data_IF_081567093171
#
_entry.id   IF_081567093171
#
_cell.length_a   1.000
_cell.length_b   1.000
_cell.length_c   1.000
_cell.angle_alpha   90.00
_cell.angle_beta   90.00
_cell.angle_gamma   90.00
#
_symmetry.space_group_name_H-M   'P 1'
#
loop_
_entity.id
_entity.type
_entity.pdbx_description
1 polymer ?
#
# COMPACT_ATOMS: atom_id res chain seq x y z
N UNK A 1 17.08 -33.93 -13.71
CA UNK A 1 17.29 -33.46 -15.19
C UNK A 1 16.73 -31.93 -14.87
N UNK A 2 17.43 -30.67 -14.57
CA UNK A 2 17.59 -29.41 -14.27
C UNK A 2 17.28 -29.09 -15.70
N UNK A 3 15.99 -28.39 -16.39
CA UNK A 3 16.01 -27.87 -17.72
C UNK A 3 16.67 -26.20 -17.78
N UNK A 4 17.65 -26.50 -18.25
CA UNK A 4 18.37 -25.28 -18.92
C UNK A 4 17.15 -24.40 -19.61
N UNK A 5 16.56 -23.62 -18.99
CA UNK A 5 15.45 -22.37 -19.58
C UNK A 5 16.93 -21.31 -20.60
N UNK A 6 16.80 -21.82 -22.12
CA UNK A 6 17.63 -21.09 -22.62
C UNK A 6 17.24 -20.17 -23.49
N UNK A 7 17.49 -19.16 -23.97
CA UNK A 7 17.19 -18.09 -25.05
C UNK A 7 17.08 -16.81 -25.53
N UNK A 8 15.11 -17.13 -25.05
CA UNK A 8 14.83 -15.21 -25.83
C UNK A 8 14.04 -15.12 -24.41
N UNK A 9 13.01 -16.15 -23.75
CA UNK A 9 12.36 -15.05 -23.05
C UNK A 9 12.67 -14.47 -21.29
N UNK A 10 14.43 -15.16 -21.16
CA UNK A 10 15.12 -14.46 -20.09
C UNK A 10 15.75 -13.28 -20.24
N UNK A 11 15.89 -12.63 -21.60
CA UNK A 11 15.82 -11.22 -21.63
C UNK A 11 15.49 -10.07 -21.49
N UNK A 12 13.67 -10.66 -22.08
CA UNK A 12 12.58 -9.67 -21.77
C UNK A 12 12.20 -9.80 -20.28
N UNK A 13 12.06 -10.72 -19.50
CA UNK A 13 12.38 -10.51 -17.74
C UNK A 13 12.88 -9.89 -17.38
N UNK A 14 14.19 -9.81 -17.44
CA UNK A 14 15.45 -9.52 -16.90
C UNK A 14 15.72 -8.07 -17.28
N UNK A 15 15.07 -7.69 -18.40
CA UNK A 15 14.66 -5.91 -18.43
C UNK A 15 13.07 -5.61 -17.89
N UNK A 16 12.17 -6.59 -18.11
CA UNK A 16 11.14 -6.30 -17.18
C UNK A 16 11.80 -6.19 -15.49
N UNK A 17 12.24 -6.91 -15.21
CA UNK A 17 12.96 -6.94 -13.83
C UNK A 17 13.55 -5.75 -13.22
N UNK A 18 14.34 -5.40 -14.42
CA UNK A 18 15.24 -4.13 -13.96
C UNK A 18 14.43 -3.09 -14.06
N UNK A 19 13.78 -2.89 -15.11
CA UNK A 19 12.87 -1.45 -14.79
C UNK A 19 11.89 -1.51 -13.45
N UNK A 20 11.60 -2.45 -13.05
CA UNK A 20 10.70 -2.52 -11.62
C UNK A 20 11.65 -2.58 -10.56
N UNK A 21 12.73 -2.72 -10.67
CA UNK A 21 13.70 -2.38 -9.46
C UNK A 21 13.99 -1.08 -9.51
N UNK A 22 14.55 -0.88 -10.94
CA UNK A 22 14.42 0.79 -11.15
C UNK A 22 13.85 1.92 -10.40
N UNK A 23 11.99 1.13 -10.35
CA UNK A 23 11.00 2.12 -9.94
C UNK A 23 10.69 1.66 -8.33
N UNK A 24 10.76 1.02 -7.76
CA UNK A 24 11.29 0.44 -6.34
C UNK A 24 11.23 1.97 -5.58
N UNK A 25 12.69 2.31 -5.36
CA UNK A 25 12.89 3.52 -4.88
C UNK A 25 12.14 4.33 -4.98
N UNK A 26 10.88 5.06 -6.24
CA UNK A 26 10.38 5.82 -6.19
C UNK A 26 8.73 5.94 -4.80
N UNK A 27 9.25 4.73 -4.75
CA UNK A 27 7.53 4.80 -4.34
C UNK A 27 7.83 3.43 -2.54
N UNK A 28 8.85 3.41 -2.22
CA UNK A 28 9.45 3.32 -0.77
C UNK A 28 9.23 4.39 0.19
N UNK A 29 8.22 4.31 1.38
CA UNK A 29 8.30 5.49 2.43
C UNK A 29 9.42 6.09 3.05
N UNK A 30 9.27 7.27 3.19
CA UNK A 30 10.14 7.96 3.61
C UNK A 30 10.62 7.52 5.48
N UNK A 31 11.56 6.70 5.52
CA UNK A 31 12.08 5.66 7.02
C UNK A 31 11.97 6.97 8.50
N UNK A 32 12.54 7.98 7.81
CA UNK A 32 12.60 9.19 8.92
C UNK A 32 10.67 9.86 9.51
N UNK A 33 10.27 9.88 8.86
CA UNK A 33 8.93 10.01 9.19
C UNK A 33 8.52 8.82 10.07
N UNK A 34 8.87 7.61 9.57
CA UNK A 34 7.93 6.39 9.99
C UNK A 34 8.40 6.02 11.33
N UNK A 35 9.78 6.95 11.69
CA UNK A 35 10.60 6.62 13.24
C UNK A 35 9.81 7.30 14.17
N UNK A 36 9.09 8.79 13.72
CA UNK A 36 8.51 9.75 14.73
C UNK A 36 7.12 8.99 15.10
N UNK A 37 6.82 7.83 14.14
CA UNK A 37 5.40 7.28 14.90
C UNK A 37 5.92 6.35 15.73
N UNK A 38 7.43 5.84 15.19
CA UNK A 38 7.69 4.15 16.59
C UNK A 38 8.01 4.74 17.69
N UNK A 39 8.10 6.05 17.93
CA UNK A 39 8.90 6.56 19.10
C UNK A 39 7.43 7.57 19.33
N UNK A 40 6.52 7.33 19.31
CA UNK A 40 4.90 8.52 19.91
C UNK A 40 4.52 7.50 21.12
N UNK A 41 3.98 8.23 22.04
CA UNK A 41 3.95 7.98 23.30
C UNK A 41 2.13 7.50 23.02
N UNK A 42 1.65 6.60 23.73
CA UNK A 42 0.13 5.60 23.62
C UNK A 42 -0.73 6.87 24.45
N UNK A 43 -0.51 8.08 23.92
CA UNK A 43 -1.58 8.80 24.77
C UNK A 43 -2.61 9.04 24.01
N UNK A 44 -2.97 8.71 23.05
CA UNK A 44 -4.44 8.87 21.77
C UNK A 44 -3.60 10.55 21.30
N UNK A 45 -2.99 11.42 21.13
CA UNK A 45 -3.19 12.26 20.98
C UNK A 45 -2.01 12.39 19.47
N UNK A 46 -1.37 11.22 19.32
CA UNK A 46 -0.52 11.18 18.26
C UNK A 46 -0.51 10.26 17.46
N UNK A 47 -0.36 9.81 16.31
CA UNK A 47 -0.26 8.47 15.49
C UNK A 47 0.71 7.39 15.70
N UNK A 48 0.24 6.09 16.07
CA UNK A 48 1.67 5.40 16.74
C UNK A 48 1.31 3.79 15.92
N UNK A 49 2.03 3.36 16.00
CA UNK A 49 2.22 1.95 15.17
C UNK A 49 1.17 1.20 15.48
N UNK A 50 0.89 0.94 17.03
CA UNK A 50 -0.54 0.16 16.73
C UNK A 50 -1.86 0.57 15.82
N UNK A 51 -2.21 2.23 15.75
CA UNK A 51 -3.14 2.50 15.38
C UNK A 51 -2.82 2.27 13.72
N UNK A 52 -1.27 2.36 13.18
CA UNK A 52 -1.60 1.98 11.56
C UNK A 52 -1.58 0.51 11.60
N UNK A 53 -1.37 -0.11 12.51
CA UNK A 53 -1.17 -1.55 12.43
C UNK A 53 -2.76 -2.16 12.36
N UNK A 54 -3.58 -1.22 12.97
CA UNK A 54 -5.44 -1.30 13.07
C UNK A 54 -6.10 -0.49 11.91
N UNK A 55 -5.33 0.54 11.46
CA UNK A 55 -5.56 0.71 10.19
C UNK A 55 -5.32 -0.49 8.65
N UNK A 56 -4.13 -1.18 8.85
CA UNK A 56 -3.69 -2.14 7.50
C UNK A 56 -4.78 -2.96 8.05
N UNK A 57 -5.21 -3.97 9.18
CA UNK A 57 -6.06 -5.27 9.15
C UNK A 57 -7.12 -4.35 8.80
N UNK A 58 -7.43 -3.54 8.74
CA UNK A 58 -9.42 -2.87 8.08
C UNK A 58 -8.95 -2.93 6.63
N UNK A 59 -8.25 -2.35 5.76
CA UNK A 59 -7.96 -2.46 4.74
C UNK A 59 -7.72 -3.65 4.51
N UNK A 60 -6.88 -4.93 5.18
CA UNK A 60 -6.98 -6.33 4.58
C UNK A 60 -8.10 -6.57 4.22
N UNK A 61 -9.42 -6.29 5.85
CA UNK A 61 -10.35 -6.82 5.72
C UNK A 61 -11.62 -6.40 4.74
N UNK A 62 -11.14 -5.24 4.18
CA UNK A 62 -12.27 -4.37 3.21
C UNK A 62 -11.80 -5.06 1.61
N UNK A 63 -10.55 -5.16 1.54
CA UNK A 63 -10.10 -6.14 0.49
C UNK A 63 -10.84 -7.41 0.21
N UNK A 64 -10.31 -8.36 1.61
CA UNK A 64 -11.31 -9.55 1.31
C UNK A 64 -12.88 -9.42 1.45
N UNK A 65 -13.26 -7.97 2.21
CA UNK A 65 -14.82 -8.34 1.97
C UNK A 65 -15.27 -8.01 0.80
N UNK A 66 -14.75 -7.20 -0.41
CA UNK A 66 -15.25 -7.48 -1.34
C UNK A 66 -14.05 -7.80 -2.85
N UNK A 67 -13.73 -9.02 -2.30
CA UNK A 67 -13.13 -10.06 -3.42
C UNK A 67 -12.04 -9.42 -4.26
N UNK A 68 -11.35 -7.98 -3.63
CA UNK A 68 -10.26 -7.51 -4.62
C UNK A 68 -9.02 -8.49 -4.53
N UNK A 69 -8.11 -7.74 -5.36
CA UNK A 69 -6.38 -8.60 -5.46
C UNK A 69 -6.09 -8.78 -4.11
N UNK A 70 -4.86 -9.14 -4.15
CA UNK A 70 -3.92 -8.57 -3.43
C UNK A 70 -2.78 -7.86 -3.51
N UNK A 71 -2.88 -7.36 -5.00
CA UNK A 71 -2.18 -5.89 -5.46
C UNK A 71 -2.73 -4.56 -4.95
N UNK A 72 -4.43 -4.89 -4.52
CA UNK A 72 -4.96 -3.64 -4.36
C UNK A 72 -4.61 -3.38 -2.99
N UNK A 73 -4.42 -4.65 -1.99
CA UNK A 73 -4.21 -4.30 -0.57
C UNK A 73 -2.44 -3.67 -0.39
N UNK A 74 -1.70 -4.54 -1.27
CA UNK A 74 -0.38 -3.90 -0.95
C UNK A 74 -0.25 -2.64 -1.61
N UNK A 75 -0.29 -1.87 -2.46
CA UNK A 75 -0.92 -0.76 -3.26
C UNK A 75 -1.37 0.26 -1.62
N UNK A 76 -2.72 -0.13 -1.29
CA UNK A 76 -3.25 0.41 -0.42
C UNK A 76 -2.65 0.55 1.17
N UNK A 77 -1.49 -0.14 1.30
CA UNK A 77 -1.55 -0.38 2.39
C UNK A 77 0.26 0.91 2.32
N UNK A 78 0.81 0.34 0.95
CA UNK A 78 2.12 1.35 0.66
C UNK A 78 1.63 3.17 0.55
N UNK A 79 0.34 3.12 -0.22
CA UNK A 79 -0.32 4.80 -0.22
C UNK A 79 -0.40 4.79 1.22
N UNK A 80 -0.21 4.63 1.98
CA UNK A 80 -1.10 4.41 3.86
C UNK A 80 0.42 5.00 4.19
N UNK A 81 1.41 3.87 4.12
CA UNK A 81 2.60 4.48 5.00
C UNK A 81 3.42 5.46 4.16
N UNK A 82 3.17 5.49 2.55
CA UNK A 82 4.09 6.98 2.35
C UNK A 82 3.43 8.27 2.76
N UNK A 83 2.32 8.39 2.74
CA UNK A 83 1.73 9.48 3.38
C UNK A 83 1.83 9.86 4.51
N UNK A 84 1.90 8.92 5.75
CA UNK A 84 1.87 8.82 7.09
C UNK A 84 3.51 9.15 7.41
N UNK A 85 4.54 8.57 6.34
CA UNK A 85 6.07 8.79 6.53
C UNK A 85 6.43 10.94 5.80
N UNK A 86 5.26 11.46 5.71
CA UNK A 86 5.57 12.88 5.05
C UNK A 86 4.37 13.75 5.85
N UNK A 87 3.12 13.09 6.23
CA UNK A 87 2.33 14.01 7.28
C UNK A 87 1.93 13.59 8.70
N UNK A 88 2.34 14.24 9.28
CA UNK A 88 1.37 14.18 11.03
C UNK A 88 -0.02 14.57 10.68
N UNK A 89 -0.46 13.20 11.06
CA UNK A 89 -2.19 13.29 11.15
C UNK A 89 -2.64 12.87 13.10
N UNK A 90 -3.41 13.43 13.21
CA UNK A 90 -4.05 13.04 14.82
C UNK A 90 -4.50 12.08 14.13
N UNK A 91 -4.79 10.82 15.30
CA UNK A 91 -5.36 9.29 15.03
C UNK A 91 -6.94 9.05 14.34
N UNK A 92 -7.99 10.70 15.05
CA UNK A 92 -9.66 10.79 14.06
C UNK A 92 -9.36 10.77 12.77
N UNK A 93 -8.59 11.16 12.33
CA UNK A 93 -8.34 11.22 10.62
C UNK A 93 -8.22 9.80 10.11
N UNK A 94 -7.32 8.87 10.87
CA UNK A 94 -6.70 7.62 10.28
C UNK A 94 -7.64 6.91 9.26
N UNK A 95 -8.93 7.23 9.71
CA UNK A 95 -9.87 5.91 9.20
C UNK A 95 -10.29 6.18 7.53
N UNK A 96 -10.65 7.82 7.62
CA UNK A 96 -10.89 8.54 6.32
C UNK A 96 -9.32 8.74 5.34
N UNK A 97 -8.49 8.41 6.15
CA UNK A 97 -6.77 8.35 5.60
C UNK A 97 -6.90 7.13 4.37
N UNK A 98 -7.17 5.79 5.57
CA UNK A 98 -7.45 4.70 4.78
C UNK A 98 -7.91 4.28 3.75
N UNK A 99 -9.56 4.84 4.16
CA UNK A 99 -9.95 4.69 2.89
C UNK A 99 -10.08 5.57 1.67
N UNK A 100 -9.29 6.65 1.79
CA UNK A 100 -9.05 7.37 0.49
C UNK A 100 -7.72 5.82 -0.26
N UNK A 101 -6.78 5.70 1.04
CA UNK A 101 -5.78 5.42 0.16
C UNK A 101 -6.46 4.06 -0.43
N UNK A 102 -7.19 3.10 0.19
CA UNK A 102 -8.22 2.23 -0.72
C UNK A 102 -8.91 2.30 -1.87
N UNK A 103 -9.19 3.73 -1.51
CA UNK A 103 -10.16 3.95 -3.02
C UNK A 103 -9.02 4.13 -3.94
N UNK A 104 -8.33 4.90 -3.74
CA UNK A 104 -7.16 5.04 -4.82
C UNK A 104 -6.71 3.58 -5.02
N UNK A 105 -6.33 3.12 -4.30
CA UNK A 105 -5.47 1.32 -4.93
C UNK A 105 -6.38 0.93 -5.71
N UNK A 106 -7.97 0.34 -5.48
CA UNK A 106 -9.07 -0.01 -5.99
C UNK A 106 -8.95 0.42 -7.63
N UNK A 107 -9.14 1.71 -7.74
CA UNK A 107 -9.34 2.50 -8.85
C UNK A 107 -8.16 2.50 -10.01
N UNK A 108 -6.73 2.17 -9.52
CA UNK A 108 -5.60 2.03 -10.00
C UNK A 108 -5.52 0.48 -10.44
N UNK A 109 -5.84 -0.56 -9.70
CA UNK A 109 -5.34 -2.29 -9.75
C UNK A 109 -6.92 -3.05 -10.51
N UNK A 110 -7.84 -2.74 -10.02
CA UNK A 110 -8.73 -3.00 -10.07
C UNK A 110 -9.69 -2.75 -11.44
N UNK A 111 -10.24 -3.24 -12.78
CA UNK A 111 -10.77 -3.12 -13.69
C UNK A 111 -12.13 -2.27 -13.14
N UNK A 112 -12.33 -1.23 -14.07
CA UNK A 112 -13.42 -0.43 -13.70
C UNK A 112 -15.08 -0.87 -13.65
N UNK A 113 -15.01 -2.02 -13.93
CA UNK A 113 -16.46 -2.89 -13.43
C UNK A 113 -16.64 -3.35 -11.88
N UNK A 114 -15.72 -3.25 -11.26
CA UNK A 114 -15.72 -3.77 -9.66
C UNK A 114 -15.26 -2.53 -8.58
N UNK A 115 -15.22 -1.36 -9.35
CA UNK A 115 -14.67 0.25 -8.30
C UNK A 115 -16.40 0.33 -7.99
N UNK A 116 -16.66 0.83 -6.72
CA UNK A 116 -18.03 0.97 -6.11
C UNK A 116 -17.94 2.44 -6.94
N UNK A 117 -19.43 2.91 -7.41
CA UNK A 117 -19.42 4.25 -8.09
C UNK A 117 -20.18 4.37 -6.74
N UNK A 118 -19.77 6.37 -6.83
CA UNK A 118 -19.76 7.07 -5.15
C UNK A 118 -21.77 7.24 -5.64
N UNK A 119 -22.48 7.32 -6.55
CA UNK A 119 -23.46 7.32 -6.70
C UNK A 119 -24.51 6.04 -6.56
N UNK A 120 -25.64 6.07 -5.66
CA UNK A 120 -26.39 5.55 -5.21
C UNK A 120 -26.97 5.86 -3.49
#
# INVERSE_FOLDING_TARGET
MIEQVTGAGALPFTVQLKALLDQEAKYQPKLCGLRIIESAPENGLRMTVKLRDFQVRDLLSLTRFFGFSSETFSLAASLLDRFLAVMKIQPKHLACVGLCCFYIAVKTSEEEKSVPLASD
#
